data_IF_570989961364
#
_entry.id   IF_570989961364
#
_cell.length_a   1.000
_cell.length_b   1.000
_cell.length_c   1.000
_cell.angle_alpha   90.00
_cell.angle_beta   90.00
_cell.angle_gamma   90.00
#
_symmetry.space_group_name_H-M   'P 1'
#
loop_
_entity.id
_entity.type
_entity.pdbx_description
1 polymer ?
#
# COMPACT_ATOMS: atom_id res chain seq x y z
N UNK A 1 51.84 -28.07 -5.83
CA UNK A 1 50.30 -29.15 -6.03
C UNK A 1 49.39 -28.86 -5.32
N UNK A 2 49.63 -28.09 -4.29
CA UNK A 2 48.17 -26.90 -3.92
C UNK A 2 47.52 -26.50 -3.89
N UNK A 3 48.23 -25.32 -5.06
CA UNK A 3 48.07 -24.28 -5.90
C UNK A 3 46.46 -24.40 -6.48
N UNK A 4 46.72 -25.77 -7.32
CA UNK A 4 44.86 -26.64 -7.97
C UNK A 4 43.76 -26.65 -7.52
N UNK A 5 43.79 -26.72 -6.45
CA UNK A 5 43.25 -27.27 -5.36
C UNK A 5 42.80 -26.27 -4.93
N UNK A 6 43.29 -25.13 -4.78
CA UNK A 6 42.93 -23.71 -4.03
C UNK A 6 41.39 -23.10 -4.36
N UNK A 7 42.81 -23.42 -6.00
CA UNK A 7 41.55 -22.42 -7.56
C UNK A 7 40.75 -23.05 -8.13
N UNK A 8 41.12 -24.24 -7.76
CA UNK A 8 39.28 -25.31 -7.67
C UNK A 8 38.42 -25.11 -6.84
N UNK A 9 38.72 -25.22 -5.46
CA UNK A 9 37.79 -24.68 -4.19
C UNK A 9 37.13 -23.32 -4.49
N UNK A 10 37.78 -22.31 -4.90
CA UNK A 10 37.79 -20.81 -5.17
C UNK A 10 36.44 -20.73 -6.67
N UNK A 11 37.00 -21.28 -7.42
CA UNK A 11 36.05 -21.56 -8.38
C UNK A 11 34.70 -22.30 -8.19
N UNK A 12 34.50 -23.35 -7.21
CA UNK A 12 33.27 -24.08 -6.76
C UNK A 12 32.60 -23.12 -6.28
N UNK A 13 33.38 -22.16 -4.67
CA UNK A 13 32.65 -21.14 -3.92
C UNK A 13 32.06 -20.01 -4.55
N UNK A 14 32.41 -19.70 -5.80
CA UNK A 14 32.70 -18.58 -6.79
C UNK A 14 31.37 -18.84 -7.72
N UNK A 15 31.56 -20.15 -8.09
CA UNK A 15 29.74 -20.88 -8.98
C UNK A 15 29.21 -20.61 -8.17
N UNK A 16 28.76 -21.78 -6.45
CA UNK A 16 28.00 -21.48 -6.01
C UNK A 16 27.17 -20.56 -5.40
N UNK A 17 28.05 -19.08 -5.02
CA UNK A 17 27.77 -17.74 -4.55
C UNK A 17 26.82 -17.15 -6.30
N UNK A 18 27.39 -17.62 -7.09
CA UNK A 18 26.27 -17.05 -8.10
C UNK A 18 25.67 -17.80 -8.54
N UNK A 19 24.79 -18.91 -8.68
CA UNK A 19 23.84 -19.66 -8.56
C UNK A 19 23.06 -19.17 -7.23
N UNK A 20 23.73 -18.98 -5.91
CA UNK A 20 22.43 -18.54 -4.89
C UNK A 20 22.22 -17.22 -5.25
N UNK A 21 22.66 -16.23 -5.69
CA UNK A 21 22.32 -14.87 -6.05
C UNK A 21 21.14 -14.84 -7.41
N UNK A 22 21.14 -15.92 -8.27
CA UNK A 22 20.43 -15.62 -9.17
C UNK A 22 19.55 -16.00 -8.98
N UNK A 23 19.37 -17.06 -8.21
CA UNK A 23 18.03 -17.81 -7.70
C UNK A 23 17.14 -16.74 -6.70
N UNK A 24 18.30 -16.04 -6.07
CA UNK A 24 17.57 -14.60 -5.01
C UNK A 24 16.78 -13.63 -5.82
N UNK A 25 17.54 -13.71 -6.81
CA UNK A 25 16.83 -12.74 -7.76
C UNK A 25 15.62 -13.29 -8.37
N UNK A 26 15.20 -14.10 -8.64
CA UNK A 26 14.28 -14.83 -9.61
C UNK A 26 13.33 -14.96 -8.39
N UNK A 27 13.32 -15.05 -7.20
CA UNK A 27 12.75 -15.25 -6.53
C UNK A 27 11.84 -13.76 -5.49
N UNK A 28 12.88 -12.74 -5.84
CA UNK A 28 12.48 -11.12 -5.97
C UNK A 28 11.87 -10.49 -6.97
N UNK A 29 12.50 -10.78 -8.11
CA UNK A 29 11.64 -10.62 -9.30
C UNK A 29 10.31 -10.32 -9.41
N UNK A 30 9.15 -11.46 -8.85
CA UNK A 30 7.75 -11.43 -8.96
C UNK A 30 7.31 -10.82 -7.69
N UNK A 31 7.98 -10.46 -6.33
CA UNK A 31 7.82 -9.77 -5.69
C UNK A 31 8.34 -8.04 -5.91
N UNK A 32 9.22 -7.98 -6.79
CA UNK A 32 9.28 -6.54 -7.64
C UNK A 32 8.00 -6.37 -8.49
N UNK A 33 7.63 -7.35 -8.77
CA UNK A 33 6.79 -7.04 -10.26
C UNK A 33 4.93 -7.04 -9.60
N UNK A 34 4.81 -7.75 -8.36
CA UNK A 34 3.62 -7.82 -7.59
C UNK A 34 3.84 -6.17 -7.05
N UNK A 35 5.21 -5.49 -6.37
CA UNK A 35 4.38 -4.36 -5.94
C UNK A 35 4.77 -3.81 -6.97
N UNK A 36 5.31 -3.80 -7.82
CA UNK A 36 4.96 -2.50 -9.59
C UNK A 36 3.85 -2.66 -9.94
N UNK A 37 2.97 -3.24 -9.26
CA UNK A 37 1.60 -2.94 -10.22
C UNK A 37 1.16 -1.90 -9.44
N UNK A 38 1.16 -0.84 -10.71
CA UNK A 38 0.73 0.37 -9.87
C UNK A 38 -1.18 0.97 -9.41
N UNK A 39 -1.39 1.70 -9.23
CA UNK A 39 -3.05 2.09 -9.68
C UNK A 39 -4.17 1.76 -8.74
N UNK A 40 -4.38 -0.05 -8.28
CA UNK A 40 -5.24 0.16 -7.82
C UNK A 40 -5.52 0.97 -6.31
N UNK A 41 -4.59 1.41 -5.72
CA UNK A 41 -4.49 2.32 -4.87
C UNK A 41 -3.93 3.61 -4.62
N UNK A 42 -4.07 4.00 -5.83
CA UNK A 42 -3.46 5.45 -5.83
C UNK A 42 -4.81 6.20 -6.03
N UNK A 43 -5.88 5.44 -6.01
CA UNK A 43 -7.37 6.26 -5.80
C UNK A 43 -7.69 7.53 -5.07
N UNK A 44 -6.79 7.19 -3.79
CA UNK A 44 -6.65 8.86 -2.68
C UNK A 44 -5.63 8.93 -2.49
N UNK A 45 -5.20 9.89 -3.05
CA UNK A 45 -4.06 10.73 -2.45
C UNK A 45 -3.92 11.12 -0.99
N UNK A 46 -2.29 10.73 -0.48
CA UNK A 46 -2.65 11.17 1.18
C UNK A 46 -2.75 11.76 1.49
N UNK A 47 -3.51 12.90 1.18
CA UNK A 47 -3.35 14.06 1.31
C UNK A 47 -5.00 13.87 1.44
N UNK A 48 -5.67 13.55 0.79
CA UNK A 48 -7.26 13.31 0.77
C UNK A 48 -7.92 12.32 1.90
N UNK A 49 -6.86 11.05 2.21
CA UNK A 49 -7.45 10.47 3.24
C UNK A 49 -7.02 11.49 4.88
N UNK A 50 -5.92 12.16 4.68
CA UNK A 50 -6.04 12.91 6.04
C UNK A 50 -7.18 13.93 6.40
N UNK A 51 -7.32 14.57 4.99
CA UNK A 51 -8.32 15.71 5.08
C UNK A 51 -9.54 14.74 5.62
N UNK A 52 -9.95 13.79 4.92
CA UNK A 52 -11.38 13.14 5.04
C UNK A 52 -11.46 12.23 6.25
N UNK A 53 -10.44 11.81 6.84
CA UNK A 53 -10.01 11.44 8.62
C UNK A 53 -10.49 12.83 9.38
N UNK A 54 -10.00 14.04 8.70
CA UNK A 54 -9.85 15.23 10.31
C UNK A 54 -11.09 15.51 9.86
N UNK A 55 -12.15 15.82 8.91
CA UNK A 55 -13.16 16.46 8.29
C UNK A 55 -14.24 15.20 8.92
N UNK A 56 -14.38 13.66 8.96
CA UNK A 56 -15.38 12.83 9.59
C UNK A 56 -15.22 13.13 11.02
N UNK A 57 -13.61 13.33 11.74
CA UNK A 57 -13.75 13.64 12.96
C UNK A 57 -14.79 14.91 13.08
N UNK A 58 -14.12 15.90 12.59
CA UNK A 58 -14.75 17.19 13.04
C UNK A 58 -16.46 17.45 13.21
N UNK A 59 -16.75 16.76 11.81
CA UNK A 59 -18.41 16.43 11.71
C UNK A 59 -18.88 15.48 13.03
N UNK A 60 -18.22 14.61 13.41
CA UNK A 60 -18.81 13.37 14.37
C UNK A 60 -18.77 14.50 16.00
N UNK A 61 -17.88 15.07 16.49
CA UNK A 61 -17.28 15.94 17.20
C UNK A 61 -18.71 17.00 16.72
N UNK A 62 -19.06 17.81 15.23
CA UNK A 62 -19.96 18.88 15.56
C UNK A 62 -21.28 18.38 15.48
N UNK A 63 -21.81 16.85 14.99
CA UNK A 63 -23.29 16.61 15.36
C UNK A 63 -23.15 16.19 16.86
N UNK A 64 -22.52 16.06 17.44
CA UNK A 64 -22.23 15.68 18.87
C UNK A 64 -22.71 17.13 19.65
N UNK A 65 -22.16 18.36 19.72
CA UNK A 65 -22.45 19.58 19.71
C UNK A 65 -23.87 19.94 18.87
N UNK A 66 -24.23 19.84 17.87
CA UNK A 66 -25.61 19.88 17.28
C UNK A 66 -26.66 19.71 18.15
N UNK A 67 -26.51 18.39 18.44
CA UNK A 67 -27.58 17.91 19.83
C UNK A 67 -27.72 19.15 20.20
N UNK A 68 -26.52 19.18 21.35
CA UNK A 68 -27.08 20.23 22.35
C UNK A 68 -27.89 21.63 21.96
N UNK A 69 -27.45 21.87 20.87
CA UNK A 69 -28.08 23.48 19.68
C UNK A 69 -29.05 23.37 18.81
N UNK A 70 -29.55 22.24 18.88
CA UNK A 70 -30.67 21.73 18.06
C UNK A 70 -31.38 23.04 18.34
N UNK A 71 -32.04 22.59 19.43
CA UNK A 71 -33.71 23.91 19.99
C UNK A 71 -33.11 24.98 19.71
N UNK A 72 -32.21 25.62 19.07
CA UNK A 72 -32.13 27.16 18.90
C UNK A 72 -31.25 27.33 17.47
N UNK A 73 -31.86 25.95 16.89
CA UNK A 73 -31.02 26.01 15.35
C UNK A 73 -32.40 26.01 14.19
N UNK A 74 -32.38 26.87 13.06
CA UNK A 74 -33.89 26.77 12.51
C UNK A 74 -32.88 25.62 11.22
N UNK A 75 -34.02 24.32 10.87
CA UNK A 75 -35.57 24.38 10.82
C UNK A 75 -35.56 23.74 12.28
N UNK A 76 -34.69 22.76 13.30
CA UNK A 76 -34.97 22.53 14.34
C UNK A 76 -35.43 22.87 15.43
N UNK A 77 -34.91 24.11 15.60
CA UNK A 77 -36.11 24.64 16.70
C UNK A 77 -37.77 24.29 16.76
N UNK A 78 -37.95 24.29 15.56
CA UNK A 78 -39.45 23.74 15.17
C UNK A 78 -39.85 22.46 16.14
N UNK A 79 -39.19 21.46 16.42
CA UNK A 79 -39.65 20.36 17.01
C UNK A 79 -39.74 20.54 18.35
N UNK A 80 -38.50 21.72 18.97
CA UNK A 80 -38.75 21.70 20.32
C UNK A 80 -40.19 22.93 20.77
N UNK A 81 -40.57 23.47 19.88
CA UNK A 81 -41.61 23.99 19.90
C UNK A 81 -43.05 23.49 19.95
N UNK A 82 -43.14 22.37 19.02
CA UNK A 82 -44.23 21.18 18.68
C UNK A 82 -44.17 20.23 19.85
N UNK A 83 -43.38 20.24 20.76
CA UNK A 83 -42.82 19.46 22.10
C UNK A 83 -43.55 20.42 23.48
N UNK A 84 -43.27 21.73 23.09
CA UNK A 84 -43.54 22.39 24.69
C UNK A 84 -44.84 23.08 23.99
N UNK A 85 -44.91 23.65 23.24
CA UNK A 85 -46.33 24.59 22.66
C UNK A 85 -47.58 24.16 23.00
N UNK A 86 -48.59 24.16 23.82
CA UNK A 86 -49.66 23.60 24.29
C UNK A 86 -51.05 23.39 23.25
N UNK A 87 -50.77 24.12 21.93
CA UNK A 87 -51.22 24.68 20.88
C UNK A 87 -51.06 23.43 19.78
N UNK A 88 -49.86 22.57 20.22
CA UNK A 88 -49.78 21.09 18.99
C UNK A 88 -50.26 20.05 19.64
N UNK A 89 -51.31 20.21 20.86
CA UNK A 89 -51.28 19.04 21.56
C UNK A 89 -52.34 18.08 20.99
N UNK A 90 -53.17 18.83 20.47
CA UNK A 90 -54.48 18.48 19.25
C UNK A 90 -54.00 17.36 18.41
N UNK A 91 -52.49 17.81 17.95
CA UNK A 91 -52.16 16.43 16.90
C UNK A 91 -51.09 15.30 17.38
N UNK A 92 -51.53 14.53 18.78
CA UNK A 92 -51.30 13.95 19.59
C UNK A 92 -49.67 13.90 20.58
N UNK A 93 -49.89 13.67 21.72
CA UNK A 93 -48.43 13.84 22.39
C UNK A 93 -47.42 13.01 22.14
N UNK A 94 -48.25 11.85 21.80
CA UNK A 94 -47.15 10.30 21.55
C UNK A 94 -46.61 10.42 20.84
N UNK A 95 -47.38 11.19 19.48
CA UNK A 95 -46.85 11.32 18.08
C UNK A 95 -45.12 11.73 18.12
N UNK A 96 -45.71 12.76 18.84
CA UNK A 96 -44.75 13.84 18.49
C UNK A 96 -43.31 14.08 19.39
N UNK A 97 -43.56 13.22 20.51
CA UNK A 97 -42.44 12.44 21.00
C UNK A 97 -41.81 11.54 19.98
N UNK A 98 -42.52 10.36 20.01
CA UNK A 98 -41.96 9.45 19.10
C UNK A 98 -41.13 10.19 18.09
N UNK A 99 -41.64 11.20 16.94
CA UNK A 99 -41.24 11.62 16.33
C UNK A 99 -39.82 12.98 16.21
N UNK A 100 -39.52 13.53 17.52
CA UNK A 100 -38.86 13.80 18.32
C UNK A 100 -37.84 12.99 18.39
N UNK A 101 -37.47 11.62 18.99
CA UNK A 101 -36.68 10.72 19.54
C UNK A 101 -36.74 10.34 18.43
N UNK A 102 -36.67 10.09 17.81
CA UNK A 102 -36.57 9.29 15.89
C UNK A 102 -35.29 10.75 15.50
N UNK A 103 -35.37 11.91 15.55
CA UNK A 103 -34.96 12.76 14.68
C UNK A 103 -33.57 12.39 15.76
N UNK A 104 -33.51 13.16 17.26
CA UNK A 104 -32.20 12.71 18.26
C UNK A 104 -31.58 11.60 17.74
N UNK A 105 -31.98 10.14 17.57
CA UNK A 105 -31.54 8.67 17.18
C UNK A 105 -30.89 9.11 15.96
N UNK A 106 -31.69 9.04 14.87
CA UNK A 106 -31.05 9.75 13.29
C UNK A 106 -29.43 10.56 13.89
N UNK A 107 -29.92 11.74 14.29
CA UNK A 107 -28.81 12.08 14.26
C UNK A 107 -27.37 11.95 15.17
N UNK A 108 -27.46 10.76 16.39
CA UNK A 108 -26.34 9.91 17.15
C UNK A 108 -26.44 8.79 15.90
N UNK A 109 -26.88 8.01 15.13
CA UNK A 109 -26.69 7.30 14.57
C UNK A 109 -25.69 7.97 13.76
N UNK A 110 -26.11 8.94 12.81
CA UNK A 110 -24.96 9.47 12.29
C UNK A 110 -23.83 10.38 12.82
N UNK A 111 -23.45 10.50 13.88
CA UNK A 111 -22.25 10.76 14.64
C UNK A 111 -21.30 9.42 14.44
N UNK A 112 -21.81 8.54 14.89
CA UNK A 112 -21.42 7.22 15.39
C UNK A 112 -20.79 6.99 14.06
N UNK A 113 -21.47 6.65 12.72
CA UNK A 113 -20.78 6.39 11.25
C UNK A 113 -20.08 7.47 11.23
N UNK A 114 -20.22 8.41 10.88
CA UNK A 114 -18.51 9.97 10.92
C UNK A 114 -17.92 9.18 11.51
N UNK A 115 -17.67 9.05 12.81
CA UNK A 115 -16.79 8.60 13.67
C UNK A 115 -16.23 7.06 13.12
N UNK A 116 -16.75 6.38 12.48
CA UNK A 116 -16.62 4.55 11.53
C UNK A 116 -16.02 5.29 10.73
N UNK A 117 -16.54 6.39 10.14
CA UNK A 117 -15.54 6.30 8.99
C UNK A 117 -14.33 7.02 8.95
N UNK A 118 -14.27 7.80 10.30
CA UNK A 118 -12.97 8.63 10.07
C UNK A 118 -11.67 7.24 10.60
N UNK A 119 -12.61 6.58 11.31
CA UNK A 119 -11.73 4.71 11.56
C UNK A 119 -10.95 4.15 10.59
N UNK A 120 -12.17 4.25 9.68
CA UNK A 120 -11.90 3.42 8.33
C UNK A 120 -10.69 4.15 7.75
N UNK A 121 -10.83 5.82 7.21
CA UNK A 121 -10.00 6.18 6.47
C UNK A 121 -8.51 5.76 7.40
N UNK A 122 -8.53 6.02 8.70
CA UNK A 122 -7.07 5.98 9.34
C UNK A 122 -6.41 5.04 9.27
N UNK A 123 -7.14 3.76 8.86
CA UNK A 123 -6.73 2.24 9.14
C UNK A 123 -6.61 2.32 7.38
N UNK A 124 -7.13 2.85 6.35
CA UNK A 124 -6.53 3.03 5.12
C UNK A 124 -5.13 3.32 5.19
N UNK A 125 -5.08 4.46 5.80
CA UNK A 125 -3.91 5.28 5.67
C UNK A 125 -2.56 4.57 6.36
N UNK A 126 -2.88 3.92 7.35
CA UNK A 126 -2.06 2.80 7.83
C UNK A 126 -1.26 1.70 7.12
N UNK A 127 -2.50 0.98 6.48
CA UNK A 127 -2.48 0.14 5.12
C UNK A 127 -1.19 0.90 4.18
N UNK A 128 -1.42 1.84 3.60
CA UNK A 128 -0.76 2.85 2.42
C UNK A 128 0.74 3.11 2.65
N UNK A 129 0.88 3.56 4.10
CA UNK A 129 1.86 4.01 4.61
C UNK A 129 2.81 3.06 4.32
N UNK A 130 1.93 1.51 5.18
CA UNK A 130 3.10 0.18 5.27
C UNK A 130 3.51 -0.66 3.91
N UNK A 131 2.86 -0.13 2.82
CA UNK A 131 2.70 -0.97 1.67
C UNK A 131 3.80 0.07 0.90
N UNK A 132 3.67 1.36 1.38
CA UNK A 132 4.93 2.03 0.62
C UNK A 132 6.20 2.21 0.97
N UNK A 133 6.14 2.04 2.39
CA UNK A 133 7.66 0.97 3.07
C UNK A 133 8.30 0.21 2.38
N UNK A 134 6.80 -1.08 2.46
CA UNK A 134 7.75 -1.85 1.84
C UNK A 134 8.09 -2.21 0.37
N UNK A 135 7.15 -1.18 0.00
CA UNK A 135 7.66 -1.04 -1.80
C UNK A 135 9.16 -0.33 -1.50
N UNK A 136 9.49 0.19 -1.15
CA UNK A 136 11.25 0.77 -0.89
C UNK A 136 12.11 -0.07 -0.41
N UNK A 137 11.87 -0.72 0.42
CA UNK A 137 12.47 -1.45 1.20
C UNK A 137 12.64 -2.95 0.18
N UNK A 138 12.00 -2.88 -0.42
CA UNK A 138 11.88 -4.12 -1.66
C UNK A 138 12.77 -4.11 -2.74
N UNK A 139 12.50 -2.50 -3.15
CA UNK A 139 13.53 -1.92 -4.35
C UNK A 139 14.94 -1.26 -3.99
N UNK A 140 15.27 -1.21 -2.52
CA UNK A 140 16.80 -1.22 -2.33
C UNK A 140 17.44 -2.97 -1.63
N UNK A 141 16.44 -3.36 -1.27
CA UNK A 141 16.89 -4.96 -1.10
C UNK A 141 17.25 -5.58 -2.83
N UNK A 142 16.33 -5.44 -4.20
CA UNK A 142 16.59 -5.53 -5.17
C UNK A 142 17.82 -5.10 -6.05
N UNK A 143 17.45 -3.69 -5.32
CA UNK A 143 19.05 -2.72 -6.13
C UNK A 143 20.26 -2.92 -5.50
N UNK A 144 20.40 -3.77 -4.18
CA UNK A 144 21.56 -4.32 -3.71
C UNK A 144 21.80 -5.77 -4.39
N UNK A 145 20.73 -6.41 -4.89
CA UNK A 145 21.51 -7.59 -5.30
C UNK A 145 21.42 -7.69 -6.92
N UNK A 146 21.08 -6.64 -7.22
CA UNK A 146 21.71 -6.69 -8.43
C UNK A 146 22.63 -5.51 -8.77
N UNK A 147 23.10 -4.85 -8.37
CA UNK A 147 24.55 -4.27 -7.64
C UNK A 147 26.03 -5.29 -7.71
N UNK A 148 25.74 -6.29 -6.50
CA UNK A 148 26.04 -7.93 -6.10
C UNK A 148 26.42 -8.05 -7.45
N UNK A 149 24.93 -8.54 -8.24
CA UNK A 149 25.03 -10.05 -9.44
C UNK A 149 26.03 -8.39 -10.55
N UNK A 150 25.80 -7.66 -10.62
CA UNK A 150 26.79 -6.82 -11.97
C UNK A 150 28.36 -6.87 -11.28
N UNK A 151 28.83 -6.86 -9.95
CA UNK A 151 30.10 -6.68 -9.64
C UNK A 151 30.92 -8.17 -9.81
N UNK A 152 29.74 -9.49 -9.61
CA UNK A 152 30.42 -10.65 -9.87
C UNK A 152 30.27 -11.00 -11.43
N UNK A 153 29.21 -10.44 -12.37
CA UNK A 153 29.68 -10.41 -13.98
C UNK A 153 30.83 -9.90 -14.07
N UNK A 154 30.90 -8.57 -13.49
CA UNK A 154 32.32 -7.75 -14.12
C UNK A 154 33.76 -8.94 -13.54
N UNK A 155 33.55 -9.55 -12.48
CA UNK A 155 34.66 -9.80 -12.13
C UNK A 155 34.76 -11.00 -13.11
N UNK A 156 33.84 -12.27 -13.54
CA UNK A 156 33.75 -13.15 -14.47
C UNK A 156 34.26 -12.73 -15.56
N UNK A 157 33.49 -11.68 -16.02
CA UNK A 157 33.81 -10.91 -17.64
C UNK A 157 35.84 -10.60 -17.34
N UNK A 158 36.44 -9.71 -16.23
CA UNK A 158 37.66 -9.27 -16.20
C UNK A 158 38.91 -10.71 -15.66
N UNK A 159 38.45 -11.94 -15.30
CA UNK A 159 39.31 -13.01 -14.91
C UNK A 159 38.67 -14.18 -14.72
N UNK A 160 37.80 -14.79 -16.05
CA UNK A 160 37.13 -15.81 -15.94
C UNK A 160 37.08 -16.26 -17.69
N UNK A 161 37.12 -14.88 -18.66
CA UNK A 161 37.09 -14.85 -20.24
C UNK A 161 37.89 -16.01 -20.65
N UNK A 162 38.95 -17.01 -19.63
CA UNK A 162 39.74 -17.84 -20.79
C UNK A 162 39.74 -18.91 -19.77
N UNK A 163 38.67 -19.39 -19.24
CA UNK A 163 38.53 -20.79 -18.91
C UNK A 163 37.45 -21.71 -19.63
N UNK A 164 38.03 -22.73 -20.23
CA UNK A 164 36.86 -23.69 -21.43
C UNK A 164 35.69 -24.35 -20.18
N UNK A 165 34.57 -23.71 -21.29
CA UNK A 165 33.08 -23.65 -21.60
C UNK A 165 32.99 -25.76 -21.27
N UNK A 166 34.16 -26.44 -20.60
CA UNK A 166 33.60 -28.15 -21.05
C UNK A 166 32.98 -28.88 -20.61
N UNK A 167 32.60 -28.00 -19.02
CA UNK A 167 31.62 -28.45 -18.06
C UNK A 167 30.16 -28.13 -18.00
N UNK A 168 29.64 -27.66 -18.97
CA UNK A 168 28.57 -27.18 -18.86
C UNK A 168 27.66 -28.64 -19.28
N UNK A 169 27.15 -29.49 -18.29
CA UNK A 169 26.20 -30.48 -17.96
C UNK A 169 25.23 -29.93 -19.16
N UNK A 170 24.52 -30.98 -20.02
CA UNK A 170 23.58 -30.77 -21.08
C UNK A 170 22.38 -29.93 -20.27
N UNK A 171 21.61 -28.97 -20.12
CA UNK A 171 20.63 -28.45 -19.55
C UNK A 171 20.21 -27.08 -19.11
N UNK A 172 21.37 -26.39 -18.74
CA UNK A 172 21.07 -24.94 -18.92
C UNK A 172 20.89 -24.26 -20.18
N UNK A 173 20.56 -23.94 -21.03
CA UNK A 173 20.56 -23.33 -21.85
C UNK A 173 20.43 -22.00 -21.61
N UNK A 174 21.89 -21.31 -21.71
CA UNK A 174 21.40 -19.75 -21.17
C UNK A 174 21.39 -19.42 -22.37
N UNK A 175 20.20 -18.61 -22.74
CA UNK A 175 19.70 -17.97 -23.64
C UNK A 175 20.08 -16.44 -23.46
N UNK A 176 21.13 -16.34 -24.19
CA UNK A 176 22.09 -14.98 -24.45
C UNK A 176 21.37 -14.04 -24.77
N UNK A 177 20.59 -13.35 -24.16
CA UNK A 177 20.03 -11.90 -24.37
C UNK A 177 19.39 -12.04 -25.93
N UNK A 178 18.55 -12.32 -25.91
CA UNK A 178 17.51 -11.89 -27.75
C UNK A 178 16.69 -10.94 -27.28
N UNK A 179 17.34 -10.00 -26.51
CA UNK A 179 16.62 -8.10 -26.69
C UNK A 179 17.18 -7.60 -27.63
N UNK A 180 16.27 -7.28 -29.06
CA UNK A 180 16.70 -6.29 -30.18
C UNK A 180 17.05 -4.85 -29.52
N UNK A 181 18.38 -4.57 -29.15
CA UNK A 181 18.83 -3.21 -29.23
C UNK A 181 17.82 -2.38 -29.84
N UNK A 182 17.05 -1.33 -29.32
CA UNK A 182 16.48 -0.21 -29.84
C UNK A 182 17.30 0.74 -31.19
N UNK A 183 18.27 0.63 -31.15
CA UNK A 183 19.34 1.38 -31.57
C UNK A 183 20.34 1.63 -32.73
N UNK A 184 20.21 -0.01 -33.18
CA UNK A 184 20.61 0.04 -34.65
C UNK A 184 20.17 -0.80 -36.00
N UNK A 185 19.07 -0.08 -36.06
CA UNK A 185 18.25 -0.40 -37.83
C UNK A 185 19.72 -0.41 -38.53
N UNK A 186 19.91 -1.29 -39.03
CA UNK A 186 20.97 -1.53 -39.83
C UNK A 186 20.33 -1.74 -41.62
N UNK A 187 20.28 0.03 -41.96
CA UNK A 187 20.07 -0.20 -43.51
C UNK A 187 21.52 -1.28 -43.72
#
# INVERSE_FOLDING_TARGET
MTSTRLQDDLLRDFKEQKKMIYEQVELLDPLGTSLRKPAAQRLASKGGLIFGEILCYLLAIGLIVFLFFMDKIYPFYILADLRHKPEYRSLGWLNIEVFTVVIYAIIVVMAIMFYGFARAARAFRLKNDILHLAGKNIKEIVGQHLKRKAAIDAIEQRHFLELPNEHLEEGVQVKVNEVPNPGYSAE
#
